data_IF_238469307958
#
_entry.id   IF_238469307958
#
_cell.length_a   1.000
_cell.length_b   1.000
_cell.length_c   1.000
_cell.angle_alpha   90.00
_cell.angle_beta   90.00
_cell.angle_gamma   90.00
#
_symmetry.space_group_name_H-M   'P 1'
#
loop_
_entity.id
_entity.type
_entity.pdbx_description
1 polymer ?
#
# COMPACT_ATOMS: atom_id res chain seq x y z
N UNK A 1 2.93 -15.36 27.07
CA UNK A 1 3.14 -14.32 26.15
C UNK A 1 4.19 -15.17 24.76
N UNK A 2 3.63 -15.62 23.68
CA UNK A 2 4.29 -15.91 22.19
C UNK A 2 4.72 -14.40 22.07
N UNK A 3 6.08 -13.84 21.73
CA UNK A 3 6.37 -13.42 20.84
C UNK A 3 6.49 -13.77 19.77
N UNK A 4 5.17 -13.18 18.76
CA UNK A 4 5.30 -12.91 17.08
C UNK A 4 6.63 -12.03 16.67
N UNK A 5 7.49 -12.93 16.11
CA UNK A 5 8.64 -12.66 15.75
C UNK A 5 7.95 -12.59 14.12
N UNK A 6 7.89 -10.95 14.13
CA UNK A 6 7.38 -10.42 12.72
C UNK A 6 7.87 -11.09 11.60
N UNK A 7 8.64 -12.28 10.95
CA UNK A 7 9.26 -13.20 9.99
C UNK A 7 8.04 -14.50 10.67
N UNK A 8 6.47 -13.52 9.81
CA UNK A 8 5.66 -14.72 10.08
C UNK A 8 5.73 -15.79 9.07
N UNK A 9 5.79 -16.70 9.43
CA UNK A 9 6.36 -18.30 8.49
C UNK A 9 4.95 -18.18 7.47
N UNK A 10 5.22 -18.30 6.69
CA UNK A 10 4.43 -18.75 5.08
C UNK A 10 3.45 -19.86 5.92
N UNK A 11 1.88 -19.47 5.58
CA UNK A 11 0.70 -20.49 6.43
C UNK A 11 1.33 -21.55 5.61
N UNK A 12 0.65 -22.70 6.60
CA UNK A 12 1.22 -23.92 5.96
C UNK A 12 -0.12 -24.52 5.36
N UNK A 13 -1.25 -23.83 5.25
CA UNK A 13 -2.73 -24.19 4.23
C UNK A 13 -2.74 -23.01 3.28
N UNK A 14 -2.87 -24.05 2.04
CA UNK A 14 -2.85 -23.13 0.77
C UNK A 14 -4.76 -22.27 0.97
N UNK A 15 -4.64 -21.29 0.03
CA UNK A 15 -6.16 -20.48 0.11
C UNK A 15 -5.60 -18.68 0.42
N UNK A 16 -7.06 -18.42 0.64
CA UNK A 16 -6.46 -16.88 1.48
C UNK A 16 -5.69 -16.47 2.02
N UNK A 17 -5.30 -16.75 2.84
CA UNK A 17 -4.02 -16.63 3.73
C UNK A 17 -2.64 -16.85 3.22
N UNK A 18 -2.80 -17.57 2.40
CA UNK A 18 -1.36 -17.54 1.62
C UNK A 18 -1.55 -16.76 0.28
N UNK A 19 -2.41 -16.34 -0.26
CA UNK A 19 -2.61 -15.51 -1.28
C UNK A 19 -2.25 -14.19 -0.46
N UNK A 20 -3.50 -13.63 0.59
CA UNK A 20 -2.70 -11.89 1.28
C UNK A 20 -1.49 -11.77 1.55
N UNK A 21 -0.96 -13.13 1.97
CA UNK A 21 0.57 -13.19 2.52
C UNK A 21 1.22 -12.80 1.03
N UNK A 22 1.24 -13.52 0.03
CA UNK A 22 1.99 -12.98 -1.26
C UNK A 22 1.77 -11.85 -1.67
N UNK A 23 0.87 -11.52 -1.55
CA UNK A 23 0.19 -10.06 -2.18
C UNK A 23 0.85 -9.11 -1.26
N UNK A 24 0.91 -9.18 0.20
CA UNK A 24 1.61 -8.02 0.82
C UNK A 24 3.11 -7.88 0.27
N UNK A 25 4.19 -9.07 0.12
CA UNK A 25 5.44 -8.91 -0.57
C UNK A 25 4.99 -8.53 -1.81
N UNK A 26 4.63 -8.52 -2.98
CA UNK A 26 4.82 -8.33 -3.97
C UNK A 26 4.42 -6.76 -4.11
N UNK A 27 3.16 -6.34 -3.70
CA UNK A 27 2.30 -5.17 -3.48
C UNK A 27 3.72 -4.41 -3.28
N UNK A 28 4.38 -4.37 -1.59
CA UNK A 28 5.42 -3.89 -1.22
C UNK A 28 6.06 -3.76 -2.04
N UNK A 29 6.84 -4.41 -2.64
CA UNK A 29 7.87 -4.13 -3.75
C UNK A 29 7.58 -3.30 -4.51
N UNK A 30 6.13 -3.13 -5.11
CA UNK A 30 5.94 -2.31 -5.99
C UNK A 30 5.62 -1.00 -5.72
N UNK A 31 5.01 -0.94 -4.05
CA UNK A 31 4.65 0.21 -3.70
C UNK A 31 6.16 1.18 -3.34
N UNK A 32 7.27 0.67 -3.29
CA UNK A 32 8.60 1.21 -2.68
C UNK A 32 8.99 1.97 -4.04
N UNK A 33 8.88 1.26 -5.00
CA UNK A 33 9.33 2.31 -6.86
C UNK A 33 8.02 3.65 -6.73
N UNK A 34 6.64 2.95 -6.52
CA UNK A 34 5.35 3.38 -7.28
C UNK A 34 5.38 4.85 -6.14
N UNK A 35 5.63 4.84 -4.40
CA UNK A 35 5.15 5.92 -3.40
C UNK A 35 6.41 6.56 -3.48
N UNK A 36 8.01 6.04 -3.51
CA UNK A 36 8.68 7.01 -4.27
C UNK A 36 9.07 8.15 -5.41
N UNK A 37 8.73 7.58 -6.40
CA UNK A 37 8.79 8.09 -7.80
C UNK A 37 7.65 9.04 -7.40
N UNK A 38 6.32 8.96 -6.96
CA UNK A 38 5.19 9.52 -6.76
C UNK A 38 5.40 10.88 -6.10
N UNK A 39 6.45 10.63 -4.82
CA UNK A 39 7.11 11.42 -3.81
C UNK A 39 7.75 12.62 -4.21
N UNK A 40 8.75 12.09 -5.14
CA UNK A 40 9.71 13.08 -6.15
C UNK A 40 9.33 13.40 -7.15
N UNK A 41 8.27 13.48 -7.61
CA UNK A 41 7.57 13.95 -8.64
C UNK A 41 6.12 15.54 -8.07
N UNK A 42 5.88 14.93 -6.65
CA UNK A 42 4.68 15.87 -6.24
C UNK A 42 5.31 16.92 -5.48
N UNK A 43 6.87 16.41 -4.62
CA UNK A 43 7.16 18.01 -3.92
C UNK A 43 8.53 17.87 -4.12
N UNK A 44 9.45 16.73 -4.73
CA UNK A 44 10.84 17.30 -5.28
C UNK A 44 10.58 18.34 -6.10
N UNK A 45 9.94 17.54 -7.67
CA UNK A 45 9.71 18.46 -8.70
C UNK A 45 8.95 19.39 -8.95
N UNK A 46 7.85 19.23 -8.02
CA UNK A 46 7.21 20.42 -7.81
C UNK A 46 6.53 21.19 -6.74
N UNK A 47 6.81 22.20 -6.71
CA UNK A 47 6.54 22.81 -5.04
C UNK A 47 4.95 22.40 -4.73
N UNK A 48 4.74 21.98 -3.63
CA UNK A 48 3.38 22.04 -2.95
C UNK A 48 2.60 23.42 -3.39
N UNK A 49 3.38 24.59 -2.80
CA UNK A 49 2.88 25.81 -3.21
C UNK A 49 1.70 26.09 -4.68
N UNK A 50 2.72 25.28 -6.01
CA UNK A 50 2.22 25.10 -7.21
C UNK A 50 0.83 24.14 -7.16
N UNK A 51 0.79 23.50 -6.47
CA UNK A 51 -0.25 22.33 -6.82
C UNK A 51 -1.72 23.06 -7.26
N UNK A 52 -2.09 22.98 -8.39
CA UNK A 52 -3.22 24.01 -8.43
C UNK A 52 -4.45 22.66 -9.35
N UNK A 53 -5.69 22.94 -9.26
CA UNK A 53 -6.25 22.63 -10.28
C UNK A 53 -5.70 21.74 -11.59
N UNK A 54 -5.16 23.05 -12.24
CA UNK A 54 -4.76 23.01 -14.11
C UNK A 54 -3.58 22.15 -14.06
N UNK A 55 -2.58 22.15 -13.01
CA UNK A 55 -1.63 21.23 -12.97
C UNK A 55 -1.79 19.67 -13.04
N UNK A 56 -2.98 19.83 -11.85
CA UNK A 56 -3.35 17.48 -11.68
C UNK A 56 -4.51 17.54 -13.39
N UNK A 57 -5.01 18.36 -13.73
CA UNK A 57 -6.02 18.27 -14.87
C UNK A 57 -4.81 17.88 -16.15
N UNK A 58 -3.81 18.84 -16.21
CA UNK A 58 -3.18 18.18 -17.92
C UNK A 58 -2.33 16.87 -16.96
N UNK A 59 -1.89 16.52 -15.89
CA UNK A 59 -1.17 15.36 -15.71
C UNK A 59 -2.46 14.58 -15.98
N UNK A 60 -3.37 14.54 -15.34
CA UNK A 60 -4.63 13.40 -15.47
C UNK A 60 -5.04 13.43 -16.98
N UNK A 61 -4.91 13.84 -17.51
CA UNK A 61 -5.29 13.72 -18.88
C UNK A 61 -4.42 12.83 -19.52
N UNK A 62 -3.22 13.20 -19.22
CA UNK A 62 -2.18 11.88 -19.99
C UNK A 62 -2.65 10.15 -19.15
N UNK A 63 -3.01 9.33 -20.06
CA UNK A 63 -3.45 8.03 -19.63
C UNK A 63 -2.38 7.35 -18.84
N UNK A 64 -0.65 7.87 -19.00
CA UNK A 64 0.15 7.04 -18.23
C UNK A 64 0.45 7.79 -17.04
N UNK A 65 0.13 9.14 -16.62
CA UNK A 65 -0.72 9.32 -15.34
C UNK A 65 -1.66 8.73 -14.77
N UNK A 66 -2.52 8.69 -15.42
CA UNK A 66 -3.50 8.03 -14.72
C UNK A 66 -3.55 6.88 -14.35
N UNK A 67 -3.12 5.91 -15.11
CA UNK A 67 -2.19 4.22 -14.89
C UNK A 67 -1.97 4.33 -13.13
N UNK A 68 -0.45 5.19 -13.21
CA UNK A 68 0.25 5.20 -12.15
C UNK A 68 -0.56 5.71 -11.36
N UNK A 69 -1.10 6.57 -10.99
CA UNK A 69 -1.62 6.61 -10.03
C UNK A 69 -3.06 5.95 -9.65
N UNK A 70 -3.91 5.47 -10.49
CA UNK A 70 -4.37 4.38 -10.34
C UNK A 70 -3.73 2.74 -9.92
N UNK A 71 -2.92 2.69 -10.32
CA UNK A 71 -1.92 1.40 -9.57
C UNK A 71 -1.34 1.87 -8.27
N UNK A 72 -0.99 3.23 -7.89
CA UNK A 72 -0.17 3.95 -6.89
C UNK A 72 -1.63 3.27 -5.43
N UNK A 73 -2.69 4.09 -6.11
CA UNK A 73 -4.14 4.28 -5.46
C UNK A 73 -4.45 3.05 -4.67
N UNK A 74 -4.77 2.05 -5.69
CA UNK A 74 -5.32 0.37 -5.61
C UNK A 74 -3.92 -0.31 -5.08
N UNK A 75 -2.85 -0.23 -5.34
CA UNK A 75 -2.09 -1.21 -4.24
C UNK A 75 -2.31 -0.51 -2.79
N UNK A 76 -1.77 0.87 -2.50
CA UNK A 76 -1.69 1.20 -1.63
C UNK A 76 -2.92 1.13 -0.35
N UNK A 77 -4.11 1.63 -1.15
CA UNK A 77 -5.05 0.91 -0.47
C UNK A 77 -5.45 -0.52 0.30
N UNK A 78 -5.24 -1.00 -0.77
CA UNK A 78 -5.55 -2.92 -0.48
C UNK A 78 -4.04 -3.16 0.25
N UNK A 79 -3.11 -3.07 0.25
CA UNK A 79 -1.81 -3.11 0.73
C UNK A 79 -1.91 -2.37 2.61
N UNK A 80 -2.88 -1.92 2.33
CA UNK A 80 -2.80 -0.77 3.87
C UNK A 80 -3.31 -1.26 4.40
N UNK A 81 -5.12 -1.78 4.08
CA UNK A 81 -6.57 -2.06 4.53
C UNK A 81 -6.11 -4.06 5.15
N UNK A 82 -4.92 -4.74 4.45
CA UNK A 82 -4.52 -6.07 4.57
C UNK A 82 -3.60 -5.97 5.45
N UNK A 83 -2.87 -4.90 5.90
CA UNK A 83 -1.64 -4.94 7.06
C UNK A 83 -2.26 -4.11 8.20
N UNK A 84 -3.54 -3.22 8.15
CA UNK A 84 -4.38 -3.32 9.17
C UNK A 84 -5.17 -4.15 9.58
N UNK A 85 -5.82 -5.17 8.92
CA UNK A 85 -6.70 -5.93 9.51
C UNK A 85 -5.55 -6.73 10.31
N UNK A 86 -4.17 -7.25 9.79
CA UNK A 86 -3.50 -8.06 10.62
C UNK A 86 -3.13 -6.94 11.93
N UNK A 87 -2.94 -5.56 11.83
CA UNK A 87 -2.52 -5.42 13.24
C UNK A 87 -3.86 -5.33 14.01
N UNK A 88 -5.50 -5.50 13.87
CA UNK A 88 -6.15 -5.46 14.25
C UNK A 88 -6.31 -7.37 14.93
N UNK A 89 -6.15 -8.03 14.15
CA UNK A 89 -6.17 -9.55 14.22
C UNK A 89 -4.70 -9.30 15.78
N UNK A 90 -3.79 -9.03 15.76
CA UNK A 90 -2.72 -9.01 16.68
C UNK A 90 -3.25 -8.56 17.63
N UNK A 91 -3.66 -7.23 17.51
CA UNK A 91 -3.98 -6.45 19.06
C UNK A 91 -5.37 -6.19 19.70
N UNK A 92 -6.65 -6.70 19.04
CA UNK A 92 -7.71 -6.65 19.36
C UNK A 92 -8.38 -8.34 19.38
N UNK A 93 -8.03 -8.66 20.82
CA UNK A 93 -8.69 -9.65 21.23
C UNK A 93 -9.66 -9.85 21.99
N UNK A 94 -10.76 -10.44 21.58
CA UNK A 94 -11.90 -10.46 22.62
C UNK A 94 -11.65 -10.83 24.14
N UNK A 95 -11.83 -10.02 25.48
CA UNK A 95 -11.68 -10.62 26.27
C UNK A 95 -13.08 -11.04 26.61
N UNK A 96 -12.93 -12.49 25.83
CA UNK A 96 -14.18 -13.62 26.26
C UNK A 96 -13.95 -14.67 27.08
N UNK A 97 -13.52 -14.42 28.38
CA UNK A 97 -13.32 -15.11 29.74
C UNK A 97 -13.59 -14.12 30.80
#
# INVERSE_FOLDING_TARGET
MRISTGYGSRPVSGGFETFTWYFMRISAIGLVFLAIIHLILNHVTTDVACTSYQLVAIRYANPYWRVYDWLLLTLALLHGMNGLRVVIDDYVQSTAW
#
